data_IF_620111566017
#
_entry.id   IF_620111566017
#
_cell.length_a   1.000
_cell.length_b   1.000
_cell.length_c   1.000
_cell.angle_alpha   90.00
_cell.angle_beta   90.00
_cell.angle_gamma   90.00
#
_symmetry.space_group_name_H-M   'P 1'
#
loop_
_entity.id
_entity.type
_entity.pdbx_description
1 polymer ?
#
# COMPACT_ATOMS: atom_id res chain seq x y z
N UNK A 1 -5.35 -0.33 11.36
CA UNK A 1 -6.71 0.41 10.96
C UNK A 1 -6.60 1.16 9.51
N UNK A 2 -7.73 1.53 9.52
CA UNK A 2 -8.07 2.90 8.52
C UNK A 2 -8.88 3.56 8.62
N UNK A 3 -8.49 4.98 8.53
CA UNK A 3 -8.82 6.50 8.69
C UNK A 3 -10.07 6.42 8.44
N UNK A 4 -10.83 6.61 7.06
CA UNK A 4 -12.02 6.28 6.48
C UNK A 4 -12.71 5.04 5.80
N UNK A 5 -13.17 3.80 6.44
CA UNK A 5 -13.27 2.87 5.62
C UNK A 5 -14.40 2.90 5.19
N UNK A 6 -15.46 3.93 5.23
CA UNK A 6 -16.71 4.06 4.21
C UNK A 6 -16.34 4.49 2.93
N UNK A 7 -15.14 5.06 2.81
CA UNK A 7 -15.07 5.69 1.56
C UNK A 7 -14.72 4.45 0.40
N UNK A 8 -13.88 3.33 0.66
CA UNK A 8 -13.27 2.09 0.13
C UNK A 8 -14.74 1.31 -0.93
N UNK A 9 -15.77 1.23 0.13
CA UNK A 9 -17.03 0.31 -0.54
C UNK A 9 -17.21 1.17 -2.14
N UNK A 10 -17.54 0.12 -3.02
CA UNK A 10 -17.99 0.03 -4.52
C UNK A 10 -17.00 1.10 -5.05
N UNK A 11 -16.11 1.28 -4.74
CA UNK A 11 -15.13 2.26 -5.51
C UNK A 11 -14.15 1.63 -6.11
N UNK A 12 -13.63 1.59 -7.20
CA UNK A 12 -12.04 1.66 -8.25
C UNK A 12 -11.27 2.01 -7.45
N UNK A 13 -10.21 1.27 -6.78
CA UNK A 13 -9.54 1.55 -5.56
C UNK A 13 -8.23 1.51 -6.57
N UNK A 14 -6.74 2.46 -6.28
CA UNK A 14 -5.68 2.22 -6.89
C UNK A 14 -5.04 2.02 -5.28
N UNK A 15 -3.97 1.15 -5.14
CA UNK A 15 -3.24 0.46 -4.59
C UNK A 15 -2.11 0.70 -4.24
N UNK A 16 -1.44 1.59 -3.25
CA UNK A 16 0.10 1.84 -3.39
C UNK A 16 0.71 1.17 -2.17
N UNK A 17 1.88 0.38 -2.18
CA UNK A 17 2.44 -0.45 -1.02
C UNK A 17 3.90 -0.51 -1.05
N UNK A 18 4.01 -0.52 0.20
CA UNK A 18 5.83 -1.08 0.24
C UNK A 18 6.42 -2.28 -0.75
N UNK A 19 7.29 -1.89 -1.83
CA UNK A 19 7.90 -2.51 -2.74
C UNK A 19 8.53 -3.86 -2.27
N UNK A 20 9.15 -3.49 -0.71
CA UNK A 20 9.98 -5.08 -0.30
C UNK A 20 9.31 -5.69 0.00
N UNK A 21 8.34 -5.41 0.71
CA UNK A 21 7.48 -6.66 1.24
C UNK A 21 7.15 -7.63 0.45
N UNK A 22 6.98 -7.35 -0.91
CA UNK A 22 6.31 -7.56 -2.18
C UNK A 22 7.23 -8.44 -2.81
N UNK A 23 8.18 -7.48 -3.18
CA UNK A 23 9.21 -8.11 -3.97
C UNK A 23 10.48 -9.19 -3.54
N UNK A 24 10.50 -9.09 -2.21
CA UNK A 24 11.31 -10.07 -1.46
C UNK A 24 11.21 -10.58 -0.01
N UNK A 25 9.99 -10.01 0.64
CA UNK A 25 9.82 -10.39 1.85
C UNK A 25 8.48 -11.93 1.99
N UNK A 26 8.78 -12.33 0.67
CA UNK A 26 7.52 -13.21 0.40
C UNK A 26 6.02 -13.71 1.60
N UNK A 27 5.41 -12.09 1.67
CA UNK A 27 3.98 -11.56 1.77
C UNK A 27 3.38 -11.60 0.51
N UNK A 28 2.24 -12.63 0.01
CA UNK A 28 1.76 -12.70 -1.15
C UNK A 28 0.72 -11.14 -1.84
N UNK A 29 0.36 -10.32 -0.64
CA UNK A 29 -0.88 -9.58 -0.19
C UNK A 29 -0.23 -8.13 1.14
N UNK A 30 -0.30 -7.17 0.19
CA UNK A 30 0.16 -5.73 0.99
C UNK A 30 -1.22 -5.32 2.14
N UNK A 31 -1.08 -4.76 2.79
CA UNK A 31 -2.13 -4.10 3.65
C UNK A 31 -3.42 -2.95 2.98
N UNK A 32 -2.81 -2.36 2.60
CA UNK A 32 -3.43 -1.97 1.22
C UNK A 32 -4.87 -3.17 0.42
N UNK A 33 -3.96 -4.10 -0.05
CA UNK A 33 -4.82 -4.75 -0.92
C UNK A 33 -5.88 -5.74 -0.05
N UNK A 34 -5.46 -6.07 1.34
CA UNK A 34 -6.15 -6.74 2.25
C UNK A 34 -7.63 -5.64 2.59
N UNK A 35 -6.92 -4.66 2.85
CA UNK A 35 -8.09 -3.07 2.55
C UNK A 35 -8.85 -3.41 1.53
N UNK A 36 -8.74 -3.20 0.51
CA UNK A 36 -9.21 -3.25 -0.39
C UNK A 36 -10.74 -4.26 -0.80
N UNK A 37 -10.27 -5.70 -0.63
CA UNK A 37 -10.76 -6.64 -0.49
C UNK A 37 -11.43 -6.35 1.47
N UNK A 38 -11.49 -6.05 2.01
CA UNK A 38 -12.01 -6.49 3.19
C UNK A 38 -13.20 -5.62 3.18
N UNK A 39 -12.93 -4.12 2.79
CA UNK A 39 -14.20 -2.89 2.53
C UNK A 39 -14.83 -2.84 1.46
N UNK A 40 -14.80 -3.78 0.17
CA UNK A 40 -15.62 -4.14 -0.54
C UNK A 40 -15.37 -3.12 -1.64
N UNK A 41 -14.26 -2.74 -2.12
CA UNK A 41 -13.33 -1.85 -3.25
C UNK A 41 -14.40 -3.04 -4.81
N UNK A 42 -15.19 -2.25 -5.60
CA UNK A 42 -15.38 -2.56 -7.06
C UNK A 42 -14.24 -3.26 -7.36
N UNK A 43 -13.28 -2.78 -7.45
CA UNK A 43 -12.25 -2.91 -8.44
C UNK A 43 -11.02 -2.82 -7.57
N UNK A 44 -9.75 -3.13 -7.83
CA UNK A 44 -8.33 -2.75 -8.03
C UNK A 44 -7.83 -2.16 -9.42
N UNK A 45 -7.35 -1.25 -9.34
CA UNK A 45 -7.17 -0.38 -10.63
C UNK A 45 -5.93 -0.60 -11.07
N UNK A 46 -5.70 -1.77 -12.28
CA UNK A 46 -4.09 -1.85 -12.65
C UNK A 46 -3.12 -0.52 -12.82
N UNK A 47 -2.02 -0.08 -12.60
CA UNK A 47 -1.60 0.98 -13.09
C UNK A 47 -0.30 0.76 -14.34
N UNK A 48 -0.63 0.03 -14.22
CA UNK A 48 0.44 -0.21 -15.79
C UNK A 48 0.34 0.56 -16.78
N UNK A 49 -1.26 0.89 -17.13
CA UNK A 49 -1.12 1.81 -18.49
C UNK A 49 -0.90 3.57 -17.75
N UNK A 50 -0.57 3.67 -16.70
CA UNK A 50 -0.46 4.83 -16.05
C UNK A 50 1.06 4.93 -15.91
N UNK A 51 2.06 4.36 -15.60
CA UNK A 51 3.28 4.19 -15.14
C UNK A 51 3.80 5.39 -15.70
N UNK A 52 4.52 6.11 -15.07
CA UNK A 52 6.09 6.98 -15.88
C UNK A 52 7.25 6.74 -14.94
N UNK A 53 8.03 7.02 -16.11
CA UNK A 53 9.61 6.98 -15.82
C UNK A 53 10.19 5.81 -15.28
N UNK A 54 11.06 5.45 -13.97
CA UNK A 54 11.43 4.59 -13.60
C UNK A 54 10.15 3.17 -12.83
N UNK A 55 9.39 3.71 -13.26
CA UNK A 55 7.95 2.60 -12.41
C UNK A 55 7.57 1.86 -13.63
N UNK A 56 8.06 2.01 -15.31
CA UNK A 56 8.13 1.55 -16.26
C UNK A 56 9.08 -0.05 -15.96
N UNK A 57 9.97 0.43 -16.01
CA UNK A 57 11.34 -0.48 -15.78
C UNK A 57 11.40 -1.38 -14.35
N UNK A 58 10.45 -1.11 -13.46
CA UNK A 58 10.16 -1.80 -12.28
C UNK A 58 8.98 -2.89 -12.63
N UNK A 59 8.21 -2.74 -13.27
CA UNK A 59 7.01 -3.52 -13.52
C UNK A 59 7.86 -4.23 -14.49
N UNK A 60 8.24 -4.30 -15.83
CA UNK A 60 9.18 -5.50 -16.67
C UNK A 60 10.39 -5.86 -15.46
N UNK A 61 10.68 -5.77 -14.88
CA UNK A 61 11.90 -6.42 -14.04
C UNK A 61 10.75 -7.69 -12.94
N UNK A 62 9.52 -6.98 -12.75
CA UNK A 62 8.71 -7.45 -11.45
C UNK A 62 7.14 -7.72 -12.27
N UNK A 63 6.93 -8.62 -13.37
CA UNK A 63 5.95 -8.47 -14.07
C UNK A 63 4.54 -9.72 -13.40
N UNK A 64 5.35 -10.00 -12.15
CA UNK A 64 4.24 -10.77 -11.01
C UNK A 64 3.61 -9.53 -10.10
N UNK A 65 3.87 -8.55 -9.74
CA UNK A 65 3.72 -8.05 -8.99
C UNK A 65 2.01 -7.51 -8.26
N UNK A 66 1.20 -7.94 -9.75
CA UNK A 66 -0.08 -7.67 -9.77
C UNK A 66 -0.69 -6.36 -10.54
N UNK A 67 -1.87 -5.93 -9.46
CA UNK A 67 -2.28 -4.83 -9.98
C UNK A 67 -2.04 -3.32 -8.56
N UNK A 68 -1.04 -3.93 -7.64
CA UNK A 68 -0.75 -2.57 -7.22
C UNK A 68 0.37 -2.31 -7.41
N UNK A 69 0.43 -0.71 -7.24
CA UNK A 69 1.97 0.09 -7.29
C UNK A 69 3.06 0.45 -5.89
N UNK A 70 4.22 -0.03 -6.62
CA UNK A 70 4.79 -0.10 -5.68
C UNK A 70 5.50 1.44 -5.44
N UNK A 71 5.49 0.87 -4.12
CA UNK A 71 6.63 2.55 -3.78
C UNK A 71 8.18 1.76 -3.36
N UNK A 72 8.98 2.29 -4.53
CA UNK A 72 10.34 1.64 -4.40
C UNK A 72 11.50 2.22 -3.94
N UNK A 73 11.08 3.68 -3.60
CA UNK A 73 11.58 4.46 -3.00
C UNK A 73 11.66 6.08 -3.11
N UNK A 74 11.80 7.10 -2.04
CA UNK A 74 11.85 8.15 -1.89
C UNK A 74 12.43 9.33 -2.65
N UNK A 75 13.33 8.84 -3.36
CA UNK A 75 14.02 10.20 -4.02
C UNK A 75 13.58 11.05 -4.82
N UNK A 76 13.73 12.10 -5.03
CA UNK A 76 13.11 13.15 -6.09
C UNK A 76 12.73 12.71 -7.19
N UNK A 77 13.13 12.10 -8.11
CA UNK A 77 12.72 11.46 -9.55
C UNK A 77 11.79 10.13 -9.11
N UNK A 78 12.09 9.53 -7.98
CA UNK A 78 11.07 8.53 -7.73
C UNK A 78 9.69 9.06 -6.99
N UNK A 79 9.60 10.04 -6.30
CA UNK A 79 8.88 11.18 -5.75
C UNK A 79 7.65 11.27 -6.67
N UNK A 80 8.48 11.94 -7.88
CA UNK A 80 7.94 12.36 -9.34
C UNK A 80 6.93 11.83 -9.87
N UNK A 81 7.63 10.61 -10.11
CA UNK A 81 7.15 9.21 -10.59
C UNK A 81 6.39 8.55 -10.56
N UNK A 82 5.92 8.43 -8.90
CA UNK A 82 5.12 8.12 -8.30
C UNK A 82 3.77 8.93 -8.46
N UNK A 83 3.99 10.30 -8.02
CA UNK A 83 2.99 11.18 -7.86
C UNK A 83 2.22 11.58 -9.32
N UNK A 84 3.11 11.85 -10.40
CA UNK A 84 2.90 11.49 -11.60
C UNK A 84 1.90 10.10 -12.19
N UNK A 85 2.31 8.92 -11.64
CA UNK A 85 1.41 8.08 -11.83
C UNK A 85 0.83 7.62 -11.38
N UNK A 86 0.43 8.22 -10.24
CA UNK A 86 -0.46 8.39 -9.17
C UNK A 86 -2.03 9.06 -9.51
N UNK A 87 -1.81 10.26 -10.04
CA UNK A 87 -2.58 11.25 -10.41
C UNK A 87 -3.13 10.99 -11.95
N UNK A 88 -2.05 10.67 -12.70
CA UNK A 88 -2.45 9.96 -14.10
C UNK A 88 -3.29 8.47 -14.09
N UNK A 89 -3.64 7.80 -12.82
CA UNK A 89 -4.38 6.51 -12.17
C UNK A 89 -5.60 7.14 -13.05
N UNK A 90 -6.68 6.37 -13.72
CA UNK A 90 -8.12 6.76 -13.32
C UNK A 90 -8.68 5.34 -12.41
N UNK A 91 -8.58 5.86 -11.36
CA UNK A 91 -9.34 5.69 -9.58
C UNK A 91 -10.11 6.51 -9.47
N UNK A 92 -11.18 6.22 -8.24
CA UNK A 92 -11.74 6.87 -7.53
C UNK A 92 -11.30 7.16 -6.39
N UNK A 93 -10.50 6.55 -5.61
CA UNK A 93 -9.78 6.43 -4.73
C UNK A 93 -8.44 5.72 -4.54
N UNK A 94 -7.64 6.49 -3.96
CA UNK A 94 -6.27 5.62 -3.53
C UNK A 94 -5.78 5.16 -2.37
N UNK A 95 -5.69 4.16 -1.91
CA UNK A 95 -5.30 3.43 -0.79
C UNK A 95 -3.75 3.45 -1.09
N UNK A 96 -3.35 3.96 0.31
CA UNK A 96 -2.04 4.05 0.70
C UNK A 96 -1.60 3.08 2.14
N UNK A 97 -0.70 1.95 1.44
CA UNK A 97 -0.28 1.01 2.31
C UNK A 97 1.20 0.81 2.70
N UNK A 98 1.88 1.90 2.86
CA UNK A 98 2.85 2.25 2.66
C UNK A 98 3.44 2.14 4.47
N UNK A 99 4.20 2.44 5.02
CA UNK A 99 4.87 2.63 6.24
C UNK A 99 4.73 3.54 6.52
N UNK A 100 5.13 4.56 5.94
CA UNK A 100 5.29 6.13 5.92
C UNK A 100 3.92 7.01 5.60
N UNK A 101 3.59 7.85 5.60
CA UNK A 101 2.45 8.30 5.02
C UNK A 101 2.83 9.03 4.04
N UNK A 102 2.54 8.82 2.95
CA UNK A 102 2.73 9.16 1.59
C UNK A 102 2.63 10.35 1.19
N UNK A 103 1.20 10.90 1.77
CA UNK A 103 0.52 12.46 1.30
C UNK A 103 1.74 13.45 2.30
N UNK A 104 2.41 12.53 2.61
CA UNK A 104 4.06 14.32 2.92
C UNK A 104 5.07 14.21 2.24
N UNK A 105 4.88 13.48 1.51
CA UNK A 105 6.38 13.63 0.09
C UNK A 105 5.48 13.42 -1.16
N UNK A 106 4.25 13.14 -1.57
CA UNK A 106 3.74 12.92 -2.95
C UNK A 106 2.46 13.55 -2.45
N UNK A 107 1.97 14.91 -3.75
CA UNK A 107 0.65 15.72 -4.09
C UNK A 107 -0.36 14.42 -4.95
N UNK A 108 -1.15 14.14 -3.97
CA UNK A 108 -2.53 13.35 -4.21
C UNK A 108 -3.36 14.36 -4.37
N UNK A 109 -3.80 13.85 -5.79
CA UNK A 109 -5.26 15.14 -6.89
C UNK A 109 -6.46 13.92 -6.53
N UNK A 110 -6.01 12.81 -6.06
CA UNK A 110 -7.50 11.99 -6.33
C UNK A 110 -8.21 11.55 -4.35
N UNK A 111 -8.78 11.89 -3.89
CA UNK A 111 -9.50 10.70 -2.26
C UNK A 111 -8.46 9.97 -2.03
N UNK A 112 -7.72 9.54 -0.61
CA UNK A 112 -7.07 9.31 -0.52
C UNK A 112 -7.30 8.84 0.93
N UNK A 113 -7.06 7.19 0.63
CA UNK A 113 -7.22 6.79 2.84
C UNK A 113 -6.19 6.01 2.92
N UNK A 114 -5.39 5.85 4.68
CA UNK A 114 -4.24 5.56 4.92
C UNK A 114 -5.13 3.86 5.60
N UNK A 115 -3.97 3.06 5.35
CA UNK A 115 -4.00 1.67 5.87
C UNK A 115 -2.91 1.75 6.70
N UNK A 116 -3.21 1.44 8.29
CA UNK A 116 -2.02 1.05 9.08
C UNK A 116 -2.22 -0.28 9.77
N UNK A 117 -0.89 -1.03 9.39
CA UNK A 117 -1.27 -2.76 10.25
C UNK A 117 -0.82 -2.44 11.89
N UNK A 118 -1.52 -2.12 12.55
CA UNK A 118 -1.30 -3.21 13.87
C UNK A 118 -1.11 -4.13 13.90
N UNK A 119 0.11 -4.52 14.36
CA UNK A 119 0.28 -6.02 14.83
C UNK A 119 -0.40 -6.58 15.51
N UNK A 120 -1.55 -7.10 15.36
CA UNK A 120 -2.25 -7.91 16.05
C UNK A 120 -1.75 -9.40 16.61
N UNK A 121 -1.30 -9.58 17.49
CA UNK A 121 -0.54 -10.98 18.06
C UNK A 121 -1.78 -11.71 17.92
N UNK A 122 -1.67 -13.05 17.10
CA UNK A 122 -2.98 -14.00 17.81
C UNK A 122 -2.41 -15.28 18.01
N UNK A 123 -2.81 -14.99 19.66
CA UNK A 123 -2.06 -16.70 19.97
C UNK A 123 -1.34 -16.18 21.68
N UNK A 124 -1.25 -17.26 22.36
CA UNK A 124 -0.98 -16.76 23.32
C UNK A 124 0.65 -17.98 23.55
N UNK A 125 1.49 -18.00 23.86
CA UNK A 125 2.07 -16.55 24.68
C UNK A 125 2.12 -15.43 23.89
N UNK A 126 1.36 -14.32 23.69
CA UNK A 126 2.06 -13.17 23.24
C UNK A 126 3.40 -12.06 23.49
N UNK A 127 3.91 -11.42 22.84
CA UNK A 127 5.46 -10.80 23.32
C UNK A 127 5.10 -10.09 24.66
N UNK A 128 3.79 -9.52 25.07
CA UNK A 128 3.64 -9.04 26.12
C UNK A 128 3.66 -9.95 27.54
N UNK A 129 2.67 -11.32 27.29
CA UNK A 129 2.89 -12.44 27.78
C UNK A 129 4.56 -12.83 27.86
N UNK A 130 5.39 -13.17 27.25
CA UNK A 130 6.70 -13.80 27.69
C UNK A 130 7.75 -12.73 28.01
N UNK A 131 7.36 -11.31 27.99
CA UNK A 131 8.16 -10.23 28.38
C UNK A 131 7.60 -9.88 29.78
N UNK A 132 6.30 -10.24 30.10
CA UNK A 132 5.95 -10.33 31.85
C UNK A 132 6.65 -11.76 32.53
N UNK A 133 6.62 -13.04 31.98
CA UNK A 133 7.08 -14.14 32.46
C UNK A 133 8.56 -13.89 32.34
N UNK A 134 9.43 -13.57 31.77
CA UNK A 134 10.90 -13.07 31.91
C UNK A 134 11.34 -12.27 32.82
N UNK A 135 10.45 -11.22 33.74
CA UNK A 135 10.44 -9.85 34.40
C UNK A 135 11.19 -8.65 33.65
N UNK A 136 10.66 -8.84 31.90
CA UNK A 136 11.41 -6.89 31.47
C UNK A 136 10.56 -6.14 31.40
N UNK A 137 9.18 -6.25 32.03
CA UNK A 137 8.14 -5.31 31.90
C UNK A 137 7.31 -5.74 33.07
#
# INVERSE_FOLDING_TARGET
>A
TVDNPGMISGKRVLVVEDGPTLTHGGMKIGAGTVAAEKFGASEMVDPRPYLTGKLIDTFEQYPNIGTLLPAMGYGSEQVKDLEDTINKTDCDLVIIGTPIDLRRIVNISHPNVRVTYELQERGNPNIKDVLKENKMI
#
